data_IF_493899478895
#
_entry.id   IF_493899478895
#
_cell.length_a   1.000
_cell.length_b   1.000
_cell.length_c   1.000
_cell.angle_alpha   90.00
_cell.angle_beta   90.00
_cell.angle_gamma   90.00
#
_symmetry.space_group_name_H-M   'P 1'
#
loop_
_entity.id
_entity.type
_entity.pdbx_description
1 polymer ?
#
# COMPACT_ATOMS: atom_id res chain seq x y z
N UNK A 1 -0.34 -23.86 1.90
CA UNK A 1 -1.31 -24.25 -0.01
C UNK A 1 -1.26 -25.62 0.62
N UNK A 2 -1.59 -26.42 1.63
CA UNK A 2 -1.39 -28.27 1.57
C UNK A 2 -2.81 -28.28 1.57
N UNK A 3 -3.38 -27.76 1.72
CA UNK A 3 -5.30 -27.37 1.55
C UNK A 3 -6.17 -26.68 0.03
N UNK A 4 -4.96 -27.07 -0.93
CA UNK A 4 -5.87 -26.56 -2.10
C UNK A 4 -6.23 -28.07 -2.57
N UNK A 5 -7.93 -28.14 -2.98
CA UNK A 5 -8.18 -29.28 -3.48
C UNK A 5 -7.47 -29.66 -4.53
N UNK A 6 -7.09 -30.73 -4.54
CA UNK A 6 -6.36 -31.76 -5.56
C UNK A 6 -7.21 -32.10 -7.17
N UNK A 7 -7.69 -31.45 -7.73
CA UNK A 7 -8.84 -31.55 -9.17
C UNK A 7 -8.11 -32.77 -10.13
N UNK A 8 -6.52 -32.87 -10.22
CA UNK A 8 -5.69 -33.83 -11.19
C UNK A 8 -4.62 -33.93 -10.86
N UNK A 9 -4.41 -35.10 -11.14
CA UNK A 9 -3.27 -35.43 -11.21
C UNK A 9 -2.03 -35.37 -12.16
N UNK A 10 -2.58 -34.64 -13.03
CA UNK A 10 -1.87 -33.74 -14.37
C UNK A 10 -1.07 -32.45 -13.72
N UNK A 11 -2.08 -31.66 -12.84
CA UNK A 11 -1.65 -30.32 -12.52
C UNK A 11 -0.09 -30.23 -11.29
N UNK A 12 1.11 -29.95 -11.33
CA UNK A 12 1.95 -29.67 -11.04
C UNK A 12 2.21 -28.39 -10.14
N UNK A 13 1.38 -28.42 -8.55
CA UNK A 13 0.56 -27.33 -8.28
C UNK A 13 2.58 -27.17 -7.07
N UNK A 14 3.21 -28.46 -7.24
CA UNK A 14 4.19 -27.72 -6.44
C UNK A 14 5.40 -26.80 -7.44
N UNK A 15 5.61 -27.04 -8.25
CA UNK A 15 5.67 -25.91 -9.16
C UNK A 15 4.97 -24.83 -9.34
N UNK A 16 3.37 -24.65 -9.38
CA UNK A 16 2.42 -23.47 -9.10
C UNK A 16 3.25 -22.32 -7.75
N UNK A 17 3.38 -23.69 -6.41
CA UNK A 17 3.75 -22.82 -5.60
C UNK A 17 5.26 -22.04 -5.22
N UNK A 18 5.85 -22.86 -6.18
CA UNK A 18 7.33 -22.42 -6.56
C UNK A 18 7.25 -20.76 -7.42
N UNK A 19 6.67 -20.91 -8.27
CA UNK A 19 6.45 -19.53 -8.76
C UNK A 19 6.75 -17.88 -8.42
N UNK A 20 6.72 -18.06 -7.35
CA UNK A 20 6.52 -16.77 -5.93
C UNK A 20 7.76 -17.06 -5.18
N UNK A 21 8.58 -18.00 -5.09
CA UNK A 21 9.40 -17.97 -3.99
C UNK A 21 10.65 -17.33 -4.82
N UNK A 22 11.55 -16.96 -3.92
CA UNK A 22 13.00 -16.25 -4.04
C UNK A 22 12.91 -14.57 -5.16
N UNK A 23 12.03 -13.90 -5.11
CA UNK A 23 11.72 -13.09 -6.21
C UNK A 23 13.16 -12.10 -5.95
N UNK A 24 13.32 -11.35 -7.52
CA UNK A 24 14.64 -10.66 -7.23
C UNK A 24 13.86 -8.78 -7.16
N UNK A 25 12.49 -9.22 -7.72
CA UNK A 25 11.61 -8.23 -8.12
C UNK A 25 10.24 -8.53 -8.18
N UNK A 26 9.37 -7.24 -7.54
CA UNK A 26 7.93 -7.54 -7.17
C UNK A 26 7.40 -7.95 -8.85
N UNK A 27 7.69 -8.08 -9.82
CA UNK A 27 7.38 -8.23 -10.97
C UNK A 27 6.25 -9.57 -11.22
N UNK A 28 6.82 -10.51 -10.64
CA UNK A 28 5.99 -11.75 -10.37
C UNK A 28 4.62 -12.01 -10.04
N UNK A 29 4.27 -10.91 -8.78
CA UNK A 29 3.35 -10.78 -7.88
C UNK A 29 2.53 -9.97 -8.62
N UNK A 30 2.65 -8.87 -8.84
CA UNK A 30 1.69 -8.34 -9.94
C UNK A 30 1.27 -8.57 -11.26
N UNK A 31 1.99 -9.57 -12.08
CA UNK A 31 1.93 -10.52 -13.42
C UNK A 31 0.75 -11.31 -12.79
N UNK A 32 0.95 -12.21 -11.87
CA UNK A 32 0.24 -13.78 -11.23
C UNK A 32 -1.33 -12.79 -11.15
N UNK A 33 -0.80 -11.79 -9.96
CA UNK A 33 -2.28 -10.71 -9.56
C UNK A 33 -3.21 -10.63 -10.49
N UNK A 34 -2.84 -9.71 -11.63
CA UNK A 34 -3.29 -8.95 -12.51
C UNK A 34 -3.91 -10.26 -13.41
N UNK A 35 -3.14 -11.92 -13.70
CA UNK A 35 -4.09 -12.68 -14.40
C UNK A 35 -5.17 -13.27 -13.59
N UNK A 36 -4.80 -13.19 -12.21
CA UNK A 36 -5.86 -14.16 -11.82
C UNK A 36 -7.25 -13.20 -11.61
N UNK A 37 -6.91 -11.53 -12.00
CA UNK A 37 -8.34 -10.65 -11.87
C UNK A 37 -8.83 -11.13 -13.29
N UNK A 38 -8.13 -11.01 -14.23
CA UNK A 38 -8.88 -11.10 -15.29
C UNK A 38 -9.27 -12.65 -15.50
N UNK A 39 -8.95 -13.76 -14.80
CA UNK A 39 -9.63 -15.04 -14.83
C UNK A 39 -11.10 -14.97 -13.96
N UNK A 40 -10.84 -14.46 -13.04
CA UNK A 40 -12.04 -13.35 -12.27
C UNK A 40 -13.40 -12.94 -12.86
N UNK A 41 -12.90 -12.31 -14.30
CA UNK A 41 -13.77 -11.54 -14.87
C UNK A 41 -14.52 -12.98 -15.85
N UNK A 42 -13.99 -14.07 -15.62
CA UNK A 42 -14.18 -15.22 -16.52
C UNK A 42 -13.30 -15.12 -18.28
N UNK A 43 -12.54 -14.93 -18.19
CA UNK A 43 -11.59 -14.34 -19.14
C UNK A 43 -10.82 -15.29 -18.99
N UNK A 44 -10.37 -16.52 -20.17
CA UNK A 44 -8.57 -17.42 -20.31
C UNK A 44 -7.93 -16.86 -21.39
N UNK A 45 -7.98 -15.94 -22.20
CA UNK A 45 -7.15 -15.01 -23.24
C UNK A 45 -6.85 -14.17 -23.25
N UNK A 46 -6.19 -13.44 -22.99
CA UNK A 46 -5.74 -11.66 -22.87
C UNK A 46 -4.44 -11.71 -23.51
N UNK A 47 -4.60 -10.27 -24.05
CA UNK A 47 -2.99 -9.34 -24.51
C UNK A 47 -1.92 -9.31 -23.07
N UNK A 48 -0.84 -8.93 -23.59
CA UNK A 48 0.26 -8.49 -22.41
C UNK A 48 -0.13 -6.76 -22.08
N UNK A 49 -0.63 -6.18 -22.64
CA UNK A 49 -1.36 -5.12 -22.82
C UNK A 49 -1.88 -5.01 -21.98
N UNK A 50 -3.17 -5.56 -21.86
CA UNK A 50 -4.37 -5.77 -20.37
C UNK A 50 -3.77 -6.52 -19.41
N UNK A 51 -2.66 -7.23 -19.18
CA UNK A 51 -2.19 -7.71 -18.12
C UNK A 51 -0.91 -6.73 -17.76
N UNK A 52 -0.49 -6.14 -18.33
CA UNK A 52 0.51 -4.93 -18.24
C UNK A 52 -0.28 -3.93 -17.17
N UNK A 53 -1.34 -3.36 -18.11
CA UNK A 53 -2.31 -2.32 -17.81
C UNK A 53 -2.47 -2.62 -16.09
N UNK A 54 -3.09 -3.97 -16.40
CA UNK A 54 -3.87 -4.61 -14.69
C UNK A 54 -2.70 -4.12 -13.50
N UNK A 55 -1.16 -4.51 -13.88
CA UNK A 55 0.01 -4.55 -13.12
C UNK A 55 -0.04 -3.27 -12.71
N UNK A 56 -0.08 -2.04 -13.44
CA UNK A 56 0.41 -0.84 -13.22
C UNK A 56 -0.88 -0.49 -12.43
N UNK A 57 -2.09 -0.62 -12.78
CA UNK A 57 -3.23 -0.52 -11.79
C UNK A 57 -2.94 -0.69 -10.31
N UNK A 58 -2.98 -2.28 -10.38
CA UNK A 58 -2.49 -2.33 -8.60
C UNK A 58 -1.39 -2.22 -8.61
N UNK A 59 -0.88 -1.25 -8.74
CA UNK A 59 0.55 -0.49 -8.60
C UNK A 59 0.56 0.53 -8.02
N UNK A 60 -0.58 1.49 -8.57
CA UNK A 60 -0.95 2.38 -8.45
C UNK A 60 -1.16 3.15 -7.45
N UNK A 61 -1.84 3.09 -6.40
CA UNK A 61 -2.24 3.64 -5.00
C UNK A 61 -0.98 3.02 -4.03
N UNK A 62 -0.30 2.27 -4.19
CA UNK A 62 0.83 2.06 -3.39
C UNK A 62 2.20 3.29 -3.44
N UNK A 63 2.19 3.52 -5.12
CA UNK A 63 2.83 3.95 -5.41
C UNK A 63 2.68 5.77 -5.31
N UNK A 64 1.19 5.94 -5.92
CA UNK A 64 1.08 7.34 -5.95
C UNK A 64 0.58 7.79 -4.11
N UNK A 65 -0.10 6.87 -3.59
CA UNK A 65 -0.54 7.66 -2.43
C UNK A 65 0.19 6.98 -1.04
N UNK A 66 1.27 6.51 -1.24
CA UNK A 66 2.12 5.94 0.30
C UNK A 66 3.85 6.04 -0.38
N UNK A 67 3.53 6.24 -1.80
CA UNK A 67 5.35 6.30 -1.99
C UNK A 67 6.15 4.92 -2.11
N UNK A 68 5.41 4.18 -2.28
CA UNK A 68 6.02 2.45 -1.80
C UNK A 68 6.77 1.98 -2.64
N UNK A 69 8.46 1.50 -2.26
CA UNK A 69 9.21 1.31 -3.39
C UNK A 69 8.57 -0.56 -3.58
N UNK A 70 9.12 -0.47 -5.03
CA UNK A 70 8.69 -1.92 -5.67
C UNK A 70 9.07 -2.77 -5.64
N UNK A 71 10.88 -2.09 -5.88
CA UNK A 71 11.99 -2.85 -6.04
C UNK A 71 13.53 -2.64 -5.16
N UNK A 72 14.38 -2.96 -5.20
CA UNK A 72 15.33 -2.71 -4.86
C UNK A 72 16.15 -1.12 -5.34
N UNK A 73 16.99 -0.57 -4.44
CA UNK A 73 17.60 0.38 -4.64
C UNK A 73 18.45 -0.01 -5.78
N UNK A 74 19.12 0.83 -6.38
CA UNK A 74 20.40 1.45 -7.17
C UNK A 74 21.39 1.54 -6.60
N UNK A 75 22.42 1.16 -7.04
CA UNK A 75 23.59 1.42 -5.81
C UNK A 75 23.69 3.02 -5.89
N UNK A 76 23.52 4.00 -6.48
CA UNK A 76 23.03 5.43 -6.50
C UNK A 76 22.07 5.60 -5.60
N UNK A 77 21.07 4.85 -5.22
CA UNK A 77 19.71 4.97 -4.84
C UNK A 77 18.76 6.19 -5.48
N UNK A 78 19.03 6.17 -6.71
CA UNK A 78 17.79 6.96 -7.60
C UNK A 78 17.35 6.41 -8.85
N UNK A 79 17.80 5.14 -8.99
CA UNK A 79 16.37 4.37 -9.80
C UNK A 79 14.99 3.62 -9.10
N UNK A 80 14.55 4.12 -9.81
CA UNK A 80 12.91 3.66 -9.72
C UNK A 80 13.13 2.41 -10.78
N UNK A 81 12.17 1.06 -9.99
CA UNK A 81 12.04 -0.09 -10.83
C UNK A 81 11.14 0.23 -12.22
N UNK A 82 10.87 -0.90 -13.01
CA UNK A 82 10.00 -0.68 -14.26
C UNK A 82 8.88 -0.48 -13.88
N UNK A 83 7.88 -0.77 -12.94
CA UNK A 83 6.61 -0.48 -12.67
C UNK A 83 6.42 0.94 -12.08
N UNK A 84 7.27 1.44 -11.03
CA UNK A 84 7.29 2.40 -10.30
C UNK A 84 7.43 3.59 -11.72
N UNK A 85 8.33 3.36 -12.49
CA UNK A 85 8.57 4.30 -13.52
C UNK A 85 7.47 4.10 -14.46
N UNK A 86 6.31 3.20 -15.14
CA UNK A 86 4.92 3.21 -15.43
C UNK A 86 4.30 3.96 -14.94
N UNK A 87 4.31 3.64 -13.73
CA UNK A 87 3.06 4.57 -12.82
C UNK A 87 3.33 5.79 -12.45
N UNK A 88 4.54 6.19 -12.53
CA UNK A 88 4.69 7.69 -12.30
C UNK A 88 4.76 8.54 -13.61
N UNK A 89 5.12 7.98 -15.29
CA UNK A 89 4.80 8.37 -16.20
C UNK A 89 3.39 8.22 -16.52
N UNK A 90 2.29 7.32 -16.24
CA UNK A 90 1.13 7.54 -16.74
C UNK A 90 0.65 8.67 -15.61
N UNK A 91 0.92 8.58 -14.98
CA UNK A 91 0.54 9.86 -13.75
C UNK A 91 0.90 11.32 -14.19
N UNK A 92 1.81 11.70 -15.35
CA UNK A 92 2.73 12.20 -15.52
C UNK A 92 1.25 13.38 -17.07
N UNK A 93 0.67 12.01 -17.35
CA UNK A 93 -0.21 12.13 -18.33
C UNK A 93 -1.43 12.04 -19.14
N UNK A 94 -2.40 11.43 -17.76
CA UNK A 94 -3.71 11.57 -17.37
C UNK A 94 -3.84 12.03 -15.42
N UNK A 95 -4.56 12.74 -15.76
CA UNK A 95 -5.66 13.23 -14.82
C UNK A 95 -6.24 11.82 -14.26
N UNK A 96 -5.67 11.48 -12.71
CA UNK A 96 -6.06 10.62 -11.95
C UNK A 96 -6.24 10.68 -10.62
N UNK A 97 -7.26 10.53 -9.37
CA UNK A 97 -6.66 10.56 -8.34
C UNK A 97 -5.54 9.45 -7.98
N UNK A 98 -5.02 9.94 -6.76
CA UNK A 98 -4.38 8.60 -6.38
C UNK A 98 -5.04 7.53 -5.89
N UNK A 99 -6.21 7.68 -4.99
CA UNK A 99 -6.99 6.72 -5.17
C UNK A 99 -8.28 6.07 -5.68
N UNK A 100 -7.95 6.62 -7.13
CA UNK A 100 -8.55 6.57 -8.22
C UNK A 100 -9.04 4.94 -8.86
N UNK A 101 -10.29 4.37 -8.82
CA UNK A 101 -10.61 2.92 -9.32
C UNK A 101 -10.05 2.31 -9.97
N UNK A 102 -9.34 0.81 -9.65
CA UNK A 102 -8.51 0.34 -10.89
C UNK A 102 -8.94 0.22 -12.43
N UNK A 103 -10.22 0.08 -12.39
CA UNK A 103 -10.74 -0.49 -13.70
C UNK A 103 -10.42 0.78 -14.39
N UNK A 104 -10.76 2.05 -13.72
CA UNK A 104 -10.65 3.54 -14.37
C UNK A 104 -9.26 3.73 -15.00
N UNK A 105 -8.28 3.83 -13.58
CA UNK A 105 -6.72 3.37 -14.00
C UNK A 105 -6.35 2.82 -14.82
N UNK A 106 -6.84 1.31 -15.52
CA UNK A 106 -6.71 0.33 -16.26
C UNK A 106 -7.19 0.83 -17.57
N UNK A 107 -8.55 2.18 -17.97
CA UNK A 107 -9.02 2.78 -18.80
C UNK A 107 -7.91 3.28 -19.73
N UNK A 108 -7.42 4.43 -18.71
CA UNK A 108 -6.59 5.27 -18.73
C UNK A 108 -4.85 4.85 -19.39
N UNK A 109 -4.25 3.72 -18.98
CA UNK A 109 -3.09 3.48 -19.22
C UNK A 109 -3.65 2.87 -20.70
N UNK A 110 -4.28 1.97 -20.79
CA UNK A 110 -5.03 1.47 -22.35
C UNK A 110 -4.77 2.66 -23.55
N UNK A 111 -5.59 3.68 -23.22
CA UNK A 111 -5.88 5.04 -23.86
C UNK A 111 -4.04 5.73 -24.02
N UNK A 112 -3.78 5.52 -23.37
CA UNK A 112 -2.28 6.23 -22.95
C UNK A 112 -0.81 5.22 -22.97
N UNK A 113 -1.47 4.40 -23.63
CA UNK A 113 -0.46 3.26 -23.58
C UNK A 113 1.22 3.54 -24.54
N UNK A 114 1.20 4.09 -24.97
CA UNK A 114 2.05 4.85 -25.97
C UNK A 114 3.50 5.42 -24.74
N UNK A 115 2.75 6.27 -23.99
CA UNK A 115 3.78 7.07 -23.06
C UNK A 115 4.26 5.83 -22.40
N UNK A 116 4.04 4.70 -22.22
CA UNK A 116 4.76 3.77 -21.00
C UNK A 116 5.12 2.65 -21.77
N UNK A 117 5.11 2.60 -23.27
CA UNK A 117 5.33 1.40 -24.04
C UNK A 117 6.75 0.75 -23.75
N UNK A 118 7.41 1.76 -23.94
CA UNK A 118 8.98 1.35 -23.42
C UNK A 118 9.11 0.29 -22.21
N UNK A 119 8.80 0.59 -20.95
CA UNK A 119 8.67 -0.35 -19.39
C UNK A 119 7.99 -0.98 -19.87
N UNK A 120 6.55 -1.03 -20.33
CA UNK A 120 6.07 -2.52 -21.16
C UNK A 120 7.11 -3.63 -21.52
N UNK A 121 7.48 -2.86 -22.64
CA UNK A 121 8.33 -3.77 -23.84
C UNK A 121 9.64 -4.63 -23.33
N UNK A 122 10.36 -3.90 -21.90
CA UNK A 122 10.91 -4.49 -21.09
C UNK A 122 10.48 -5.64 -19.86
N UNK A 123 9.19 -5.13 -19.40
CA UNK A 123 8.90 -6.57 -18.42
C UNK A 123 8.42 -7.51 -19.79
N UNK A 124 8.12 -7.36 -20.88
CA UNK A 124 7.39 -8.43 -21.77
C UNK A 124 8.61 -9.48 -22.00
N UNK A 125 10.04 -8.70 -22.57
CA UNK A 125 10.81 -9.18 -22.46
C UNK A 125 11.33 -10.44 -21.48
N UNK A 126 11.17 -10.44 -20.09
CA UNK A 126 11.10 -11.10 -19.22
C UNK A 126 10.31 -11.75 -18.31
N UNK A 127 8.97 -11.24 -17.67
CA UNK A 127 8.10 -11.47 -16.85
C UNK A 127 7.50 -12.64 -16.91
N UNK A 128 6.55 -12.78 -18.27
CA UNK A 128 5.39 -13.45 -18.76
C UNK A 128 6.66 -14.84 -18.63
N UNK A 129 7.60 -15.12 -19.30
CA UNK A 129 8.73 -16.09 -19.23
C UNK A 129 9.61 -16.62 -17.73
N UNK A 130 9.32 -15.69 -16.72
CA UNK A 130 10.59 -15.85 -15.20
C UNK A 130 9.38 -16.12 -14.71
N UNK A 131 7.98 -16.13 -14.48
CA UNK A 131 7.12 -16.74 -13.72
C UNK A 131 7.06 -18.02 -13.60
N UNK A 132 6.87 -18.76 -14.54
CA UNK A 132 7.05 -19.77 -14.70
C UNK A 132 8.16 -20.88 -14.80
N UNK A 133 9.19 -20.15 -14.43
CA UNK A 133 11.05 -20.71 -14.17
C UNK A 133 10.68 -21.71 -13.04
N UNK A 134 9.68 -22.44 -12.03
CA UNK A 134 9.53 -23.28 -11.63
C UNK A 134 8.62 -24.85 -11.84
N UNK A 135 8.97 -24.39 -13.11
CA UNK A 135 7.84 -25.65 -13.93
C UNK A 135 8.94 -25.88 -14.75
N UNK A 136 9.95 -25.38 -15.66
CA UNK A 136 11.16 -25.52 -15.93
C UNK A 136 12.13 -26.39 -14.86
N UNK A 137 12.32 -26.14 -13.96
CA UNK A 137 13.14 -26.96 -12.98
C UNK A 137 13.05 -28.07 -13.21
N UNK A 138 11.64 -28.59 -13.12
CA UNK A 138 11.48 -29.98 -13.16
C UNK A 138 11.68 -30.69 -14.55
N UNK A 139 12.25 -30.39 -15.69
CA UNK A 139 12.36 -30.72 -17.06
C UNK A 139 13.92 -30.94 -17.10
N UNK A 140 14.62 -31.26 -16.29
CA UNK A 140 16.19 -31.45 -16.39
C UNK A 140 16.65 -30.29 -15.54
N UNK A 141 16.51 -29.55 -14.64
CA UNK A 141 17.73 -28.37 -13.79
C UNK A 141 18.14 -27.15 -14.47
N UNK A 142 19.38 -27.13 -14.19
CA UNK A 142 19.86 -25.60 -14.51
C UNK A 142 20.22 -25.62 -16.20
N UNK A 143 19.17 -25.23 -16.69
CA UNK A 143 19.84 -24.91 -17.98
C UNK A 143 20.22 -23.80 -18.37
N UNK A 144 21.18 -23.65 -18.93
CA UNK A 144 21.96 -22.15 -19.45
C UNK A 144 21.46 -21.62 -20.33
N UNK A 145 20.14 -22.09 -21.05
CA UNK A 145 19.54 -21.09 -21.83
C UNK A 145 18.38 -20.18 -21.40
N UNK A 146 18.23 -20.52 -20.06
CA UNK A 146 17.54 -19.50 -18.80
C UNK A 146 18.26 -18.14 -18.29
N UNK A 147 19.37 -18.21 -19.02
CA UNK A 147 20.17 -16.55 -18.82
C UNK A 147 19.78 -16.24 -19.78
N UNK A 148 19.54 -16.54 -20.85
CA UNK A 148 19.50 -16.14 -22.47
C UNK A 148 17.97 -15.70 -22.94
N UNK A 149 17.17 -14.74 -22.69
CA UNK A 149 16.03 -14.02 -23.03
C UNK A 149 15.93 -14.36 -24.72
N UNK A 150 16.54 -14.24 -25.40
CA UNK A 150 16.09 -14.70 -26.89
C UNK A 150 16.14 -16.10 -26.83
N UNK A 151 16.81 -16.81 -26.52
CA UNK A 151 16.49 -18.44 -26.34
C UNK A 151 15.45 -18.83 -25.49
N UNK A 152 14.87 -18.10 -24.81
CA UNK A 152 14.28 -18.32 -23.27
C UNK A 152 12.50 -18.74 -24.03
N UNK A 153 11.91 -17.92 -24.74
CA UNK A 153 10.75 -17.88 -25.89
C UNK A 153 10.67 -19.27 -26.45
N UNK A 154 11.78 -19.81 -27.47
CA UNK A 154 11.66 -20.99 -27.97
C UNK A 154 12.09 -21.85 -26.93
N UNK A 155 12.68 -22.06 -26.14
CA UNK A 155 12.38 -22.95 -24.79
C UNK A 155 11.45 -23.38 -24.18
N UNK A 156 10.43 -22.17 -23.95
CA UNK A 156 9.05 -22.22 -23.55
C UNK A 156 7.97 -23.12 -24.49
N UNK A 157 7.98 -22.68 -25.92
CA UNK A 157 7.02 -23.30 -26.87
C UNK A 157 7.36 -24.88 -26.89
N UNK A 158 8.87 -25.19 -26.31
CA UNK A 158 9.43 -26.48 -26.72
C UNK A 158 9.00 -27.11 -25.90
N UNK A 159 8.83 -26.40 -24.23
CA UNK A 159 8.11 -27.35 -23.32
C UNK A 159 6.19 -27.38 -22.82
N UNK A 160 6.20 -26.70 -23.52
CA UNK A 160 4.77 -26.26 -23.40
C UNK A 160 4.07 -27.47 -24.37
N UNK A 161 4.93 -28.07 -25.82
CA UNK A 161 4.11 -28.85 -25.82
C UNK A 161 4.57 -30.37 -25.59
N UNK A 162 5.06 -30.13 -24.48
CA UNK A 162 5.55 -31.53 -23.26
C UNK A 162 4.42 -31.60 -22.40
N UNK A 163 4.61 -30.80 -21.76
CA UNK A 163 3.76 -30.53 -20.18
C UNK A 163 2.86 -29.38 -19.97
N UNK A 164 1.68 -29.42 -19.27
CA UNK A 164 0.84 -28.48 -18.81
C UNK A 164 1.09 -27.32 -17.93
N UNK A 165 1.96 -26.06 -18.43
CA UNK A 165 2.17 -25.10 -18.16
C UNK A 165 0.90 -24.02 -17.44
N UNK A 166 0.81 -23.44 -16.77
CA UNK A 166 0.00 -22.57 -16.37
C UNK A 166 -0.86 -21.99 -17.72
N UNK A 167 -0.17 -21.15 -18.21
CA UNK A 167 0.19 -20.88 -19.43
C UNK A 167 0.52 -20.93 -20.93
N UNK A 168 0.01 -20.96 -21.80
CA UNK A 168 0.63 -20.55 -23.05
C UNK A 168 0.64 -19.45 -23.21
N UNK A 169 1.76 -18.80 -24.33
CA UNK A 169 2.03 -17.63 -25.15
C UNK A 169 1.67 -18.05 -26.62
N UNK A 170 1.24 -17.09 -27.06
CA UNK A 170 0.71 -17.26 -28.76
C UNK A 170 0.86 -16.11 -29.15
N UNK A 171 1.50 -16.70 -30.57
CA UNK A 171 2.05 -15.54 -31.66
C UNK A 171 1.37 -14.14 -31.43
N UNK A 172 2.06 -12.87 -31.62
CA UNK A 172 2.24 -11.68 -31.12
C UNK A 172 3.12 -10.88 -31.20
N UNK A 173 2.94 -9.61 -32.51
CA UNK A 173 4.06 -8.53 -31.45
C UNK A 173 3.98 -7.96 -30.65
N UNK A 174 5.34 -7.57 -29.22
CA UNK A 174 4.95 -6.73 -28.34
C UNK A 174 4.13 -7.42 -27.41
N UNK A 175 3.23 -6.06 -27.63
CA UNK A 175 1.98 -6.02 -26.65
C UNK A 175 0.78 -6.67 -26.76
N UNK A 176 1.09 -7.08 -28.02
CA UNK A 176 -0.10 -8.17 -28.86
C UNK A 176 -0.21 -9.39 -28.64
N UNK A 177 0.94 -9.55 -27.93
CA UNK A 177 1.01 -10.92 -27.51
C UNK A 177 0.12 -11.49 -26.82
N UNK A 178 -0.50 -12.68 -26.83
CA UNK A 178 -1.98 -13.65 -25.83
C UNK A 178 -1.20 -14.20 -24.84
N UNK A 179 -1.37 -14.25 -23.71
CA UNK A 179 -1.64 -15.36 -22.48
C UNK A 179 -3.11 -16.14 -22.84
N UNK A 180 -3.03 -17.12 -23.01
CA UNK A 180 -3.89 -18.14 -22.94
C UNK A 180 -3.77 -19.18 -21.74
N UNK A 181 -4.39 -19.17 -20.69
CA UNK A 181 -4.60 -20.18 -19.55
C UNK A 181 -5.10 -21.72 -20.42
N UNK A 182 -4.24 -22.47 -19.62
CA UNK A 182 -4.72 -23.96 -19.78
C UNK A 182 -6.15 -24.06 -19.84
N UNK A 183 -7.10 -24.85 -19.82
CA UNK A 183 -8.23 -25.20 -19.04
C UNK A 183 -7.99 -25.69 -18.33
N UNK A 184 -7.09 -26.50 -17.45
CA UNK A 184 -6.91 -27.91 -16.44
C UNK A 184 -6.92 -26.18 -15.08
N UNK A 185 -6.16 -25.59 -15.29
CA UNK A 185 -4.88 -24.90 -14.96
C UNK A 185 -5.90 -23.38 -14.78
N UNK A 186 -6.99 -23.41 -15.49
CA UNK A 186 -8.60 -22.40 -15.26
C UNK A 186 -9.27 -23.12 -14.40
N UNK A 187 -9.89 -24.26 -14.27
CA UNK A 187 -10.77 -24.20 -13.27
C UNK A 187 -10.23 -24.48 -12.08
N UNK A 188 -8.83 -25.16 -11.88
CA UNK A 188 -7.90 -24.99 -10.73
C UNK A 188 -7.73 -23.23 -9.58
N UNK A 189 -7.72 -22.37 -11.02
CA UNK A 189 -7.21 -20.76 -10.01
C UNK A 189 -8.76 -20.42 -10.00
N UNK A 190 -10.17 -21.21 -10.72
CA UNK A 190 -11.71 -20.47 -10.47
C UNK A 190 -11.75 -21.06 -9.28
N UNK A 191 -11.92 -22.26 -8.92
CA UNK A 191 -12.44 -23.03 -7.34
C UNK A 191 -10.97 -23.05 -6.19
N UNK A 192 -9.79 -21.99 -6.59
CA UNK A 192 -8.97 -22.07 -5.19
C UNK A 192 -8.71 -20.09 -5.43
N UNK A 193 -9.60 -19.93 -6.33
CA UNK A 193 -9.49 -18.07 -6.44
C UNK A 193 -9.16 -16.92 -5.21
N UNK A 194 -9.85 -17.54 -4.04
CA UNK A 194 -9.49 -16.73 -2.58
C UNK A 194 -8.43 -16.86 -2.04
N UNK A 195 -7.90 -18.40 -2.15
CA UNK A 195 -6.61 -18.85 -1.21
C UNK A 195 -5.44 -18.51 -2.17
N UNK A 196 -5.35 -18.84 -3.65
CA UNK A 196 -4.57 -18.23 -4.59
C UNK A 196 -4.37 -17.02 -4.46
N UNK A 197 -5.55 -15.95 -4.16
CA UNK A 197 -5.23 -14.32 -4.21
C UNK A 197 -4.19 -14.14 -2.38
N UNK A 198 -5.10 -14.64 -1.93
CA UNK A 198 -4.66 -14.80 -0.48
C UNK A 198 -3.06 -15.05 -0.48
N UNK A 199 -2.51 -15.85 -0.90
CA UNK A 199 -1.42 -16.48 -0.92
C UNK A 199 -0.39 -15.33 -1.86
N UNK A 200 -0.65 -14.58 -2.32
CA UNK A 200 0.29 -13.65 -3.75
C UNK A 200 -0.11 -12.81 -2.51
N UNK A 201 -1.22 -12.21 -2.74
CA UNK A 201 -1.03 -10.53 -1.54
C UNK A 201 -0.20 -11.00 0.02
N UNK A 202 -0.59 -12.10 0.36
CA UNK A 202 0.74 -12.69 1.51
C UNK A 202 2.39 -12.40 0.63
N UNK A 203 2.54 -12.78 -0.04
CA UNK A 203 3.74 -13.12 -0.66
C UNK A 203 4.20 -11.68 -1.04
N UNK A 204 3.60 -11.00 -1.94
CA UNK A 204 3.88 -9.75 -2.22
C UNK A 204 3.66 -8.37 -0.87
N UNK A 205 2.99 -8.42 0.31
CA UNK A 205 3.56 -7.96 1.10
C UNK A 205 4.51 -8.41 2.03
N UNK A 206 5.03 -9.33 2.17
CA UNK A 206 6.35 -9.47 2.72
C UNK A 206 7.80 -9.52 1.73
N UNK A 207 7.77 -9.38 0.80
CA UNK A 207 8.58 -8.87 -0.24
C UNK A 207 8.64 -7.27 -0.29
N UNK A 208 7.31 -6.58 -0.25
CA UNK A 208 7.06 -5.13 -0.51
C UNK A 208 7.99 -4.35 1.17
N UNK A 209 7.09 -5.16 2.61
CA UNK A 209 8.17 -4.99 3.45
C UNK A 209 9.15 -4.88 4.01
N UNK A 210 10.03 -6.18 3.19
CA UNK A 210 11.66 -5.90 2.95
C UNK A 210 12.36 -4.78 2.67
N UNK A 211 11.66 -4.27 1.37
CA UNK A 211 11.70 -2.53 0.54
C UNK A 211 11.34 -1.95 1.16
N UNK A 212 10.25 -2.04 2.41
CA UNK A 212 10.12 -0.68 3.12
C UNK A 212 10.11 -0.93 4.24
N UNK A 213 11.22 -0.99 4.95
CA UNK A 213 11.38 -1.45 6.47
C UNK A 213 10.79 -0.54 7.31
N UNK A 214 10.88 0.81 7.20
CA UNK A 214 10.03 2.01 8.32
C UNK A 214 8.66 2.38 7.47
N UNK A 215 8.07 1.23 6.72
CA UNK A 215 6.83 2.31 6.31
C UNK A 215 6.12 0.81 7.64
N UNK A 216 5.05 1.26 8.82
CA UNK A 216 4.06 0.94 9.49
C UNK A 216 2.72 0.35 8.10
N UNK A 217 1.73 -0.57 8.91
CA UNK A 217 0.86 -0.90 8.15
C UNK A 217 1.06 -1.16 6.52
N UNK A 218 2.07 -2.27 6.04
CA UNK A 218 1.66 -1.94 4.55
C UNK A 218 0.48 -2.79 3.89
N UNK A 219 0.03 -3.65 4.46
CA UNK A 219 -1.13 -4.27 4.16
C UNK A 219 -2.25 -3.44 3.83
N UNK A 220 -2.54 -2.69 4.24
CA UNK A 220 -3.78 -1.60 4.22
C UNK A 220 -3.32 -0.50 2.71
N UNK A 221 -1.71 -0.66 2.55
CA UNK A 221 -1.30 0.60 1.52
C UNK A 221 -1.02 -0.04 0.23
N UNK A 222 -1.59 -1.10 -0.02
CA UNK A 222 -1.75 -2.31 -1.64
C UNK A 222 -2.77 -1.67 -1.98
N UNK A 223 -4.24 -1.65 -1.14
CA UNK A 223 -5.58 -1.63 -1.92
C UNK A 223 -6.01 -0.47 -1.54
N UNK A 224 -6.92 0.35 -2.11
CA UNK A 224 -7.99 1.47 -1.51
C UNK A 224 -9.53 0.76 -0.44
N UNK A 225 -9.21 0.47 0.51
CA UNK A 225 -10.38 0.32 1.56
C UNK A 225 -11.33 1.05 1.04
N UNK A 226 -12.28 0.13 0.33
CA UNK A 226 -13.89 0.73 0.14
C UNK A 226 -14.38 1.25 1.60
N UNK A 227 -14.36 0.72 2.64
CA UNK A 227 -15.21 0.51 3.86
C UNK A 227 -14.73 0.45 5.23
N UNK A 228 -13.55 1.51 5.01
CA UNK A 228 -12.98 1.76 6.23
C UNK A 228 -13.54 2.46 7.43
N UNK A 229 -14.71 2.20 8.10
CA UNK A 229 -14.75 2.83 9.03
C UNK A 229 -13.94 3.10 10.32
N UNK A 230 -13.60 4.68 10.21
CA UNK A 230 -12.84 5.31 11.22
C UNK A 230 -13.32 5.36 12.32
N UNK A 231 -12.80 4.53 13.25
CA UNK A 231 -13.51 4.77 14.66
C UNK A 231 -12.93 5.89 15.36
N UNK A 232 -13.47 7.07 14.92
CA UNK A 232 -12.99 8.45 15.46
C UNK A 232 -14.24 9.53 16.19
N UNK A 233 -15.54 8.56 16.27
CA UNK A 233 -16.70 8.81 16.71
C UNK A 233 -16.65 9.77 18.37
N UNK A 234 -15.65 8.47 18.91
CA UNK A 234 -14.95 8.39 20.91
C UNK A 234 -14.19 10.00 20.65
N UNK A 235 -13.34 9.81 19.82
CA UNK A 235 -12.06 10.82 19.34
C UNK A 235 -12.46 11.98 19.59
N UNK A 236 -13.55 12.01 18.60
CA UNK A 236 -14.38 13.32 18.33
C UNK A 236 -14.89 13.59 19.65
N UNK A 237 -15.91 13.14 20.66
CA UNK A 237 -16.48 13.13 21.74
C UNK A 237 -15.78 14.05 22.79
N UNK A 238 -14.67 12.97 23.09
CA UNK A 238 -13.33 13.88 24.03
C UNK A 238 -12.62 15.13 23.63
N UNK A 239 -12.59 15.75 22.00
CA UNK A 239 -12.39 16.68 21.95
C UNK A 239 -13.25 17.86 21.92
N UNK A 240 -14.57 17.47 21.59
CA UNK A 240 -16.15 18.52 22.04
C UNK A 240 -16.13 18.53 23.34
N UNK A 241 -16.03 17.12 24.55
CA UNK A 241 -15.39 17.92 25.88
C UNK A 241 -14.53 18.25 26.47
N UNK A 242 -13.31 18.42 25.58
CA UNK A 242 -12.45 19.48 25.89
C UNK A 242 -12.13 20.88 25.57
N UNK A 243 -13.03 21.22 24.24
CA UNK A 243 -12.77 22.31 23.86
C UNK A 243 -14.10 23.39 24.79
N UNK A 244 -15.16 22.46 25.24
CA UNK A 244 -16.30 22.89 25.60
C UNK A 244 -16.08 23.45 27.20
N UNK A 245 -15.09 22.93 27.91
CA UNK A 245 -14.53 22.83 29.14
C UNK A 245 -13.30 24.23 28.53
N UNK A 246 -12.71 24.02 28.17
CA UNK A 246 -11.52 25.42 27.46
C UNK A 246 -11.84 26.43 27.12
N UNK A 247 -13.34 25.97 26.56
CA UNK A 247 -13.71 27.69 26.06
C UNK A 247 -13.09 28.50 24.72
N UNK A 248 -12.57 29.30 25.07
CA UNK A 248 -11.82 30.27 24.07
C UNK A 248 -10.56 29.93 24.15
N UNK A 249 -10.06 29.31 25.18
CA UNK A 249 -8.41 29.16 25.01
C UNK A 249 -7.90 28.21 24.31
N UNK A 250 -8.83 27.47 24.00
CA UNK A 250 -8.49 26.22 22.77
C UNK A 250 -8.75 26.78 21.30
N UNK A 251 -7.40 26.79 20.90
CA UNK A 251 -7.19 27.32 19.61
C UNK A 251 -7.13 25.95 18.49
N UNK A 252 -7.45 25.54 17.26
CA UNK A 252 -6.37 24.80 16.11
C UNK A 252 -5.17 25.40 15.96
N UNK A 253 -4.56 24.70 15.72
CA UNK A 253 -2.58 24.68 15.94
C UNK A 253 -2.58 25.25 14.66
N UNK A 254 -3.04 25.24 13.74
CA UNK A 254 -2.92 25.81 12.00
C UNK A 254 -2.86 27.20 11.58
N UNK A 255 -4.28 27.56 12.12
CA UNK A 255 -5.26 28.83 11.87
C UNK A 255 -5.32 29.98 13.27
N UNK A 256 -4.04 29.42 14.47
CA UNK A 256 -4.72 29.86 15.70
C UNK A 256 -6.27 30.55 16.37
N UNK A 257 -7.05 30.20 15.30
CA UNK A 257 -8.54 30.56 15.86
C UNK A 257 -9.33 29.61 16.95
N UNK A 258 -10.18 30.06 17.65
CA UNK A 258 -11.04 29.33 18.30
C UNK A 258 -11.46 28.65 17.09
N UNK A 259 -11.90 27.39 18.04
CA UNK A 259 -12.38 25.98 17.19
C UNK A 259 -13.76 25.69 17.22
N UNK A 260 -14.29 26.31 16.35
CA UNK A 260 -16.31 26.44 16.43
C UNK A 260 -16.69 24.80 16.14
N UNK A 261 -17.96 24.56 16.01
CA UNK A 261 -18.95 23.41 16.00
C UNK A 261 -18.21 22.41 14.61
N UNK A 262 -17.73 22.96 13.87
CA UNK A 262 -17.47 22.69 13.00
C UNK A 262 -15.46 22.25 12.37
N UNK A 263 -15.44 21.33 12.82
CA UNK A 263 -14.17 20.96 12.74
C UNK A 263 -14.07 18.95 12.52
N UNK A 264 -12.33 18.68 11.89
CA UNK A 264 -12.36 17.87 11.79
C UNK A 264 -11.18 16.85 12.51
N UNK A 265 -11.39 15.78 12.50
CA UNK A 265 -9.99 15.19 13.56
C UNK A 265 -9.01 14.55 12.44
N UNK A 266 -8.20 15.56 12.49
CA UNK A 266 -6.69 15.58 11.53
C UNK A 266 -5.50 14.31 12.42
N UNK A 267 -5.02 13.99 11.70
CA UNK A 267 -3.98 13.05 12.25
C UNK A 267 -2.36 14.22 11.61
N UNK A 268 -1.80 14.54 12.99
CA UNK A 268 -0.89 15.29 13.08
C UNK A 268 0.63 14.77 12.01
N UNK A 269 0.77 13.35 12.09
CA UNK A 269 1.30 12.82 11.50
C UNK A 269 0.53 11.83 10.28
N UNK A 270 0.40 12.25 8.94
CA UNK A 270 -1.02 11.90 8.42
C UNK A 270 -1.11 10.25 8.15
N UNK A 271 -2.58 9.73 8.32
CA UNK A 271 -2.86 8.45 8.09
C UNK A 271 -2.37 7.68 7.32
N UNK A 272 -2.12 8.01 6.04
CA UNK A 272 -1.19 7.59 5.23
C UNK A 272 -0.62 7.07 5.11
N UNK A 273 0.64 7.96 6.44
CA UNK A 273 2.05 7.16 7.02
C UNK A 273 1.93 6.26 8.03
N UNK A 274 0.99 6.38 8.99
CA UNK A 274 0.51 5.69 10.60
C UNK A 274 -0.06 4.55 10.10
N UNK A 275 -1.14 4.55 9.43
CA UNK A 275 -1.93 3.48 9.01
C UNK A 275 -2.83 3.41 10.24
N UNK A 276 -2.79 4.36 11.35
CA UNK A 276 -3.52 3.90 12.41
C UNK A 276 -4.23 5.08 13.44
N UNK A 277 -5.10 4.99 14.33
CA UNK A 277 -5.93 6.06 14.70
C UNK A 277 -5.72 6.50 16.07
N UNK A 278 -4.84 6.21 16.82
CA UNK A 278 -4.37 6.43 17.94
C UNK A 278 -4.02 8.13 18.14
N UNK A 279 -4.53 7.86 19.54
CA UNK A 279 -5.44 9.49 19.69
C UNK A 279 -4.42 10.40 20.36
N UNK A 280 -2.66 9.86 20.50
CA UNK A 280 -1.99 10.94 20.58
C UNK A 280 -0.84 11.33 19.65
N UNK A 281 -1.70 11.08 18.17
CA UNK A 281 -1.77 11.80 16.68
C UNK A 281 -2.73 12.26 16.45
N UNK A 282 -3.87 12.32 17.01
CA UNK A 282 -5.69 13.52 16.57
C UNK A 282 -5.34 14.62 17.52
N UNK A 283 -6.30 15.36 16.47
CA UNK A 283 -6.08 16.62 16.61
C UNK A 283 -7.47 17.44 16.16
N UNK A 284 -8.08 17.95 16.77
CA UNK A 284 -8.99 18.75 16.15
C UNK A 284 -8.54 19.69 15.48
N UNK A 285 -9.26 19.76 14.03
CA UNK A 285 -8.95 21.00 12.63
C UNK A 285 -9.84 21.57 12.31
N UNK A 286 -9.85 22.69 11.67
CA UNK A 286 -11.12 22.92 10.48
C UNK A 286 -10.62 22.33 8.93
N UNK A 287 -11.82 22.53 8.77
CA UNK A 287 -12.17 21.39 7.92
C UNK A 287 -11.83 21.74 6.11
N UNK A 288 -11.65 22.87 5.70
CA UNK A 288 -10.73 23.76 4.98
C UNK A 288 -9.77 23.34 5.25
N UNK A 289 -9.01 23.52 6.31
CA UNK A 289 -7.32 23.85 6.46
C UNK A 289 -7.34 22.08 6.61
N UNK A 290 -7.94 20.90 6.88
CA UNK A 290 -8.03 19.47 6.87
C UNK A 290 -7.83 18.93 5.41
N UNK A 291 -8.88 19.61 4.42
CA UNK A 291 -8.93 19.22 3.59
C UNK A 291 -7.85 19.60 2.77
N UNK A 292 -6.84 20.96 2.24
CA UNK A 292 -6.08 21.81 2.56
C UNK A 292 -4.39 20.89 2.47
N UNK A 293 -4.41 20.35 3.95
CA UNK A 293 -3.43 19.60 4.41
C UNK A 293 -3.30 17.93 3.59
N UNK A 294 -4.39 17.34 3.94
CA UNK A 294 -4.47 16.21 2.95
C UNK A 294 -3.64 15.34 3.65
N UNK A 295 -3.01 14.55 2.92
CA UNK A 295 -1.61 13.26 2.98
C UNK A 295 -0.30 14.17 3.37
N UNK A 296 -0.21 15.21 3.53
CA UNK A 296 0.95 16.07 3.63
C UNK A 296 1.04 16.32 5.44
N UNK A 297 2.78 16.29 5.74
CA UNK A 297 3.04 16.67 6.81
C UNK A 297 2.90 17.84 7.44
N UNK A 298 2.63 18.29 8.71
CA UNK A 298 2.77 20.14 8.65
C UNK A 298 4.21 20.07 8.85
N UNK A 299 4.17 21.52 8.77
CA UNK A 299 5.45 21.88 8.99
C UNK A 299 6.28 21.85 10.71
N UNK A 300 7.32 21.37 11.14
CA UNK A 300 7.37 20.65 12.32
C UNK A 300 7.39 21.83 13.20
N UNK A 301 8.49 22.93 12.78
CA UNK A 301 8.96 23.85 13.76
C UNK A 301 7.61 25.11 14.03
N UNK A 302 7.08 24.81 13.18
CA UNK A 302 5.63 25.89 13.19
C UNK A 302 4.73 24.90 14.05
N UNK A 303 4.53 24.12 13.89
CA UNK A 303 3.33 23.66 14.63
C UNK A 303 3.50 22.37 15.61
N UNK A 304 4.44 21.68 16.03
CA UNK A 304 4.81 20.87 16.72
C UNK A 304 4.55 21.74 18.04
N UNK A 305 4.82 22.50 18.72
CA UNK A 305 4.91 23.17 19.99
C UNK A 305 3.73 23.45 20.46
N UNK A 306 2.82 23.99 19.38
CA UNK A 306 1.39 23.80 19.23
C UNK A 306 0.72 22.58 19.79
N UNK A 307 0.60 21.59 18.87
CA UNK A 307 0.20 20.06 18.52
C UNK A 307 0.44 19.74 20.47
N UNK A 308 1.67 19.70 20.92
CA UNK A 308 1.99 19.42 22.31
C UNK A 308 1.16 19.86 22.82
N UNK A 309 1.19 21.28 22.57
CA UNK A 309 0.29 22.16 23.93
C UNK A 309 -1.33 21.57 24.23
N UNK A 310 -1.80 21.27 22.51
CA UNK A 310 -3.32 20.90 22.97
C UNK A 310 -3.20 19.63 23.51
N UNK A 311 -2.20 18.43 23.18
CA UNK A 311 -2.30 17.45 23.57
C UNK A 311 -2.13 17.44 25.09
N UNK A 312 -1.30 18.33 25.38
CA UNK A 312 -1.14 18.44 27.00
C UNK A 312 -2.36 19.34 27.62
N UNK A 313 -3.21 20.11 27.53
CA UNK A 313 -4.43 20.22 27.54
C UNK A 313 -5.33 19.17 27.32
N UNK A 314 -5.29 18.74 26.32
CA UNK A 314 -5.93 17.05 26.63
C UNK A 314 -6.33 16.15 27.96
N UNK A 315 -4.31 15.74 28.44
CA UNK A 315 -4.16 15.47 29.64
C UNK A 315 -4.85 15.88 30.65
N UNK A 316 -4.36 17.06 30.70
CA UNK A 316 -5.07 17.74 32.10
C UNK A 316 -6.27 17.65 32.02
N UNK A 317 -7.05 18.40 31.37
CA UNK A 317 -8.83 17.92 31.05
C UNK A 317 -9.17 16.94 31.32
N UNK A 318 -8.38 15.88 31.00
CA UNK A 318 -9.07 14.21 31.38
C UNK A 318 -8.21 13.78 32.91
N UNK A 319 -7.35 14.63 33.39
CA UNK A 319 -6.94 14.35 34.73
C UNK A 319 -7.63 15.02 35.83
N UNK A 320 -8.72 16.21 35.36
CA UNK A 320 -9.28 17.08 36.22
C UNK A 320 -10.40 16.81 36.38
N UNK A 321 -11.40 16.79 35.21
CA UNK A 321 -12.82 16.37 34.55
C UNK A 321 -13.30 14.93 34.29
N UNK A 322 -14.14 14.62 35.15
CA UNK A 322 -14.82 13.51 35.27
C UNK A 322 -15.59 12.84 33.75
N UNK A 323 -16.28 14.00 33.20
CA UNK A 323 -16.79 13.52 32.18
C UNK A 323 -15.79 13.10 30.90
N UNK A 324 -14.41 14.55 31.22
CA UNK A 324 -13.51 14.17 29.82
C UNK A 324 -12.92 12.64 30.09
N UNK A 325 -12.56 12.32 31.07
CA UNK A 325 -11.76 10.94 31.97
C UNK A 325 -13.27 9.74 31.54
N UNK A 326 -14.19 9.83 31.45
CA UNK A 326 -15.38 8.60 31.09
C UNK A 326 -14.94 8.93 29.51
N UNK A 327 -14.52 9.94 28.79
CA UNK A 327 -14.98 9.55 27.76
C UNK A 327 -13.28 9.30 26.70
N UNK A 328 -12.59 9.71 27.68
CA UNK A 328 -11.02 9.09 27.20
C UNK A 328 -11.03 7.56 27.92
N UNK A 329 -11.54 6.60 29.12
CA UNK A 329 -12.35 5.57 28.75
C UNK A 329 -12.41 5.17 27.68
N UNK A 330 -13.48 5.92 27.05
CA UNK A 330 -13.97 4.85 25.51
C UNK A 330 -13.19 4.85 24.60
N UNK A 331 -12.00 6.05 24.42
CA UNK A 331 -11.24 5.86 23.18
C UNK A 331 -9.99 5.28 23.54
N UNK A 332 -9.76 4.15 24.61
CA UNK A 332 -8.98 3.42 25.23
C UNK A 332 -9.58 2.47 24.12
N UNK A 333 -10.25 1.54 24.10
CA UNK A 333 -10.43 0.55 23.35
C UNK A 333 -10.00 0.60 21.81
N UNK A 334 -9.94 1.63 21.10
CA UNK A 334 -10.19 1.71 19.76
C UNK A 334 -8.82 2.88 19.37
N UNK A 335 -8.63 3.46 20.16
CA UNK A 335 -7.72 4.79 19.92
C UNK A 335 -6.19 5.36 20.42
N UNK A 336 -5.91 3.66 21.75
CA UNK A 336 -4.93 3.21 22.42
C UNK A 336 -4.71 2.03 22.42
N UNK A 337 -4.55 1.97 21.24
CA UNK A 337 -3.58 0.06 21.15
C UNK A 337 -2.12 -0.07 21.67
N UNK A 338 -1.10 1.26 21.64
CA UNK A 338 0.21 1.06 22.33
C UNK A 338 -0.37 1.19 23.75
N UNK A 339 0.94 0.66 24.53
CA UNK A 339 0.88 0.64 25.91
C UNK A 339 1.39 2.33 26.35
N UNK A 340 2.32 2.62 26.07
CA UNK A 340 3.97 3.65 26.47
C UNK A 340 2.48 4.95 26.69
N UNK A 341 1.37 5.26 25.70
CA UNK A 341 1.07 6.46 25.82
C UNK A 341 -0.32 6.51 27.40
N UNK A 342 -0.68 5.49 28.13
CA UNK A 342 -0.80 5.26 29.15
C UNK A 342 -0.09 5.11 30.32
N UNK A 343 1.11 4.34 30.03
CA UNK A 343 2.69 4.54 31.30
C UNK A 343 3.16 6.12 31.12
N UNK A 344 3.48 6.99 29.91
CA UNK A 344 4.34 7.75 29.74
C UNK A 344 3.76 9.23 29.86
N UNK A 345 2.78 9.04 29.04
CA UNK A 345 1.91 10.56 28.53
C UNK A 345 0.37 10.89 28.86
N UNK A 346 -0.58 9.74 29.27
CA UNK A 346 -1.28 10.32 30.07
C UNK A 346 -1.77 10.20 31.33
N UNK A 347 -0.81 10.52 32.15
CA UNK A 347 -0.25 10.21 33.48
C UNK A 347 -1.07 11.23 33.89
N UNK A 348 -1.34 11.02 35.06
CA UNK A 348 -1.82 12.31 37.09
C UNK A 348 -0.31 12.90 37.01
N UNK A 349 -0.50 14.43 37.09
CA UNK A 349 0.90 15.12 37.28
C UNK A 349 2.15 15.20 36.69
N UNK A 350 2.23 14.89 35.16
CA UNK A 350 3.19 14.74 34.40
C UNK A 350 3.29 16.54 34.03
N UNK A 351 4.77 16.84 34.15
CA UNK A 351 5.42 18.34 34.02
C UNK A 351 5.21 18.59 32.72
N UNK A 352 4.74 19.76 32.16
CA UNK A 352 4.71 20.21 30.65
C UNK A 352 6.20 19.68 29.58
N UNK A 353 6.63 19.90 30.35
CA UNK A 353 8.20 19.87 29.64
C UNK A 353 8.37 17.78 29.47
N UNK A 354 8.19 17.65 30.53
CA UNK A 354 8.41 15.95 30.09
C UNK A 354 7.57 15.38 29.36
N UNK A 355 6.07 16.11 29.02
CA UNK A 355 4.92 15.76 28.38
C UNK A 355 5.53 15.84 26.51
N UNK A 356 5.85 16.77 26.86
CA UNK A 356 6.51 17.38 25.16
C UNK A 356 7.93 16.32 24.83
N UNK A 357 8.37 16.27 25.66
CA UNK A 357 9.89 14.79 25.39
C UNK A 357 9.26 13.66 25.00
N UNK A 358 8.56 13.29 25.96
CA UNK A 358 7.36 11.92 25.67
C UNK A 358 7.25 12.27 24.19
N UNK A 359 6.22 13.14 24.09
CA UNK A 359 5.58 13.09 22.47
C UNK A 359 6.89 13.70 21.18
N UNK A 360 7.55 13.80 21.62
CA UNK A 360 8.99 14.44 20.97
C UNK A 360 9.99 12.90 20.29
N UNK A 361 9.85 12.22 21.61
CA UNK A 361 10.79 10.99 21.35
C UNK A 361 10.32 10.15 20.85
N UNK A 362 8.93 10.15 20.48
CA UNK A 362 7.70 9.19 19.85
C UNK A 362 7.67 9.39 18.15
N UNK A 363 7.05 11.11 18.22
CA UNK A 363 6.75 11.32 17.33
C UNK A 363 7.73 12.12 16.21
N UNK A 364 8.64 12.38 16.51
CA UNK A 364 10.07 12.99 15.39
C UNK A 364 10.34 11.75 14.46
N UNK A 365 10.80 10.50 14.75
CA UNK A 365 11.38 9.65 14.50
C UNK A 365 10.70 8.86 13.14
N UNK A 366 9.37 9.16 13.61
CA UNK A 366 7.80 8.71 12.60
C UNK A 366 8.05 10.13 11.28
N UNK A 367 7.91 11.02 12.26
CA UNK A 367 7.94 12.14 11.08
C UNK A 367 9.06 11.83 10.20
N UNK A 368 10.06 12.26 10.52
CA UNK A 368 11.65 12.01 9.72
C UNK A 368 11.58 11.17 9.09
N UNK A 369 11.21 10.14 9.48
CA UNK A 369 10.45 8.56 8.15
C UNK A 369 9.50 8.99 7.35
N UNK A 370 8.43 9.48 7.48
CA UNK A 370 7.71 10.12 6.85
C UNK A 370 8.20 10.57 5.86
N UNK A 371 8.85 11.58 6.03
CA UNK A 371 9.96 12.80 5.19
C UNK A 371 10.76 11.87 3.98
N UNK A 372 11.57 11.17 4.74
CA UNK A 372 12.59 9.93 3.91
C UNK A 372 11.44 9.44 2.51
N UNK A 373 10.38 8.89 3.30
CA UNK A 373 9.59 7.70 2.44
C UNK A 373 9.37 8.78 1.13
N UNK A 374 8.94 10.49 1.38
CA UNK A 374 8.58 11.23 0.06
C UNK A 374 7.65 11.85 0.03
N UNK A 375 6.88 12.05 1.78
CA UNK A 375 6.05 13.08 2.28
C UNK A 375 6.26 14.35 1.89
N UNK A 376 5.47 15.02 1.58
CA UNK A 376 5.54 16.44 1.18
C UNK A 376 5.37 17.24 2.52
N UNK A 377 5.95 18.45 2.64
CA UNK A 377 5.33 19.41 3.83
C UNK A 377 3.98 20.33 3.67
N UNK A 378 3.68 20.30 4.29
CA UNK A 378 2.29 21.15 3.96
C UNK A 378 3.13 22.51 4.36
N UNK A 379 2.42 23.38 3.48
CA UNK A 379 2.46 25.04 3.66
C UNK A 379 1.29 25.64 3.33
N UNK A 380 0.90 26.13 4.85
CA UNK A 380 -0.42 27.56 4.77
C UNK A 380 -0.22 28.15 4.53
#
# INVERSE_FOLDING_TARGET
MDELYFYDCNLNIKSFAGMLENPTQCYKFFWLDSIMQLVARGENEFTFLEVFAGMIADAWYAVKEYHLRLGPKSVDGTSSNLLERAVNKISENVDAKNDESRDIIIEKIKCNSKCVNSEMQDLAKNVPYRLLSSFVKELGGNNPLWSKTGKLISYFEMINKKRCLLYTIENGRGLTKKVVINKLWNNFLIDNMVTIRGWIKMKKIKYLQDRNPGVPGLIYKLEPEKDKERKLENVRKLWECVIDINGVGFKDIYSERHIEKKYEIDHFIPWSYVANDELWNLIPMDENLNSSKNNKLPDWDAYYKKFCDNQYILNETIQTNEKAREKFEKCKQHNLNSIWPLEELYIQKIEKESFFNVLYGRLHPIYESAMTQGYDIWKN
#
